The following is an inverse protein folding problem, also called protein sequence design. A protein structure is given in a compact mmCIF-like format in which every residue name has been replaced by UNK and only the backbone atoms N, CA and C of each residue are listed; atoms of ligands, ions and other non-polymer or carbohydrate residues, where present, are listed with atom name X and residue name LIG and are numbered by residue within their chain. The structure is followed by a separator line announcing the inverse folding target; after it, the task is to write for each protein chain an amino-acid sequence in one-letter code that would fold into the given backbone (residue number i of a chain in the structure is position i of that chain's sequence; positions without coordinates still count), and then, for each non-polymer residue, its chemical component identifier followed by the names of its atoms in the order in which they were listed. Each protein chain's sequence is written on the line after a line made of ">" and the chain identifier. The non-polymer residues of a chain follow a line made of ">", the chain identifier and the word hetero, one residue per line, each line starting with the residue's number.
data_IF_459345742839
#
_entry.id   IF_459345742839
#
_cell.length_a   1.000
_cell.length_b   1.000
_cell.length_c   1.000
_cell.angle_alpha   90.00
_cell.angle_beta   90.00
_cell.angle_gamma   90.00
#
_symmetry.space_group_name_H-M   'P 1'
#
loop_
_entity.id
_entity.type
_entity.pdbx_description
1 polymer ?
#
# COMPACT_ATOMS: atom_id res chain seq x y z
N UNK A 1 9.62 22.57 12.68
CA UNK A 1 9.44 22.17 11.03
C UNK A 1 9.44 20.57 11.21
N UNK A 2 8.85 20.33 9.93
CA UNK A 2 8.12 19.06 9.31
C UNK A 2 9.38 18.15 8.85
N UNK A 3 10.64 18.10 9.20
CA UNK A 3 11.57 16.65 8.95
C UNK A 3 11.23 16.18 9.19
N UNK A 4 10.26 14.92 9.97
CA UNK A 4 9.68 13.94 9.76
C UNK A 4 9.07 13.18 8.92
N UNK A 5 8.71 13.85 7.76
CA UNK A 5 8.41 13.18 6.65
C UNK A 5 9.40 13.05 5.61
N UNK A 6 10.78 13.58 5.47
CA UNK A 6 12.01 13.95 4.61
C UNK A 6 12.46 12.69 3.91
N UNK A 7 12.16 11.42 4.54
CA UNK A 7 12.65 9.89 4.44
C UNK A 7 11.25 8.97 4.20
N UNK A 8 10.65 8.06 3.60
CA UNK A 8 10.20 6.99 3.37
C UNK A 8 10.56 6.10 2.63
N UNK A 9 9.99 5.13 3.48
CA UNK A 9 9.95 3.93 2.57
C UNK A 9 8.64 3.23 2.63
N UNK A 10 8.71 2.33 1.33
CA UNK A 10 7.30 1.82 0.90
C UNK A 10 7.68 0.27 0.77
N UNK A 11 6.60 -0.66 1.98
CA UNK A 11 6.73 -1.94 1.67
C UNK A 11 5.34 -2.15 1.33
N UNK A 12 5.08 -3.41 0.88
CA UNK A 12 4.08 -4.75 0.47
C UNK A 12 3.95 -6.05 0.98
N UNK A 13 3.38 -6.85 1.69
CA UNK A 13 3.02 -7.87 1.90
C UNK A 13 2.27 -8.88 1.12
N UNK A 14 3.11 -9.62 0.62
CA UNK A 14 2.71 -10.51 -0.55
C UNK A 14 2.94 -12.30 -0.26
N UNK A 15 2.20 -12.93 -1.02
CA UNK A 15 1.87 -14.36 0.04
C UNK A 15 3.29 -15.18 -0.25
N UNK A 16 3.43 -16.25 0.33
CA UNK A 16 4.71 -16.88 0.16
C UNK A 16 4.79 -17.69 -1.04
N UNK A 17 4.02 -17.59 -1.80
CA UNK A 17 3.71 -18.39 -3.33
C UNK A 17 3.43 -17.26 -4.31
N UNK A 18 3.96 -15.88 -3.91
CA UNK A 18 3.91 -14.89 -4.91
C UNK A 18 4.95 -14.98 -6.06
N UNK A 19 5.07 -15.06 -7.53
CA UNK A 19 6.01 -15.28 -8.32
C UNK A 19 7.11 -14.40 -8.12
N UNK A 20 8.56 -14.88 -8.33
CA UNK A 20 10.29 -14.40 -7.54
C UNK A 20 10.93 -15.25 -8.60
N UNK A 21 11.99 -14.83 -9.41
CA UNK A 21 12.63 -13.64 -9.18
C UNK A 21 11.28 -12.54 -10.12
N UNK A 22 11.82 -11.53 -10.50
CA UNK A 22 11.42 -10.27 -11.33
C UNK A 22 11.37 -10.42 -13.02
N UNK A 23 12.85 -11.18 -13.16
CA UNK A 23 13.09 -11.45 -14.75
C UNK A 23 12.37 -12.55 -15.22
N UNK A 24 11.21 -13.18 -14.35
CA UNK A 24 10.56 -14.08 -14.47
C UNK A 24 8.97 -13.30 -15.37
N UNK A 25 8.66 -12.17 -14.62
CA UNK A 25 7.50 -11.64 -14.49
C UNK A 25 7.29 -10.77 -15.80
N UNK A 26 7.55 -10.21 -16.92
CA UNK A 26 8.15 -9.74 -18.02
C UNK A 26 6.73 -10.01 -18.30
N UNK A 27 5.66 -11.11 -18.73
CA UNK A 27 4.63 -10.89 -19.00
C UNK A 27 3.63 -11.57 -17.91
N UNK A 28 3.87 -11.13 -16.88
CA UNK A 28 2.81 -11.57 -15.58
C UNK A 28 1.83 -10.84 -14.84
N UNK A 29 1.05 -11.27 -14.81
CA UNK A 29 -0.03 -11.03 -13.98
C UNK A 29 0.39 -10.48 -12.51
N UNK A 30 1.51 -10.30 -12.04
CA UNK A 30 2.20 -10.31 -10.93
C UNK A 30 2.91 -9.15 -10.73
N UNK A 31 3.51 -8.37 -11.71
CA UNK A 31 4.40 -7.93 -11.62
C UNK A 31 3.98 -5.91 -11.35
N UNK A 32 2.87 -6.10 -11.67
CA UNK A 32 2.49 -4.70 -10.91
C UNK A 32 2.61 -4.14 -9.49
N UNK A 33 2.96 -5.24 -8.64
CA UNK A 33 3.40 -4.87 -7.51
C UNK A 33 4.74 -3.87 -6.90
N UNK A 34 5.82 -4.59 -8.03
CA UNK A 34 6.77 -4.24 -7.67
C UNK A 34 7.03 -2.95 -8.68
N UNK A 35 6.01 -2.85 -9.79
CA UNK A 35 6.28 -1.57 -10.65
C UNK A 35 5.50 -0.59 -9.92
N UNK A 36 4.78 -1.09 -9.25
CA UNK A 36 3.96 0.27 -8.38
C UNK A 36 5.35 0.86 -7.09
N UNK A 37 5.84 0.27 -6.46
CA UNK A 37 6.91 0.12 -5.26
C UNK A 37 8.36 0.89 -5.99
N UNK A 38 8.38 1.07 -7.68
CA UNK A 38 9.07 1.75 -8.15
C UNK A 38 8.67 3.63 -8.66
N UNK A 39 6.77 3.01 -9.23
CA UNK A 39 6.36 4.10 -9.61
C UNK A 39 6.32 5.32 -8.59
N UNK A 40 5.51 5.03 -7.24
CA UNK A 40 5.14 5.57 -6.49
C UNK A 40 6.03 6.58 -6.07
N UNK A 41 7.12 6.30 -5.46
CA UNK A 41 8.13 7.10 -5.09
C UNK A 41 9.01 7.98 -5.90
N UNK A 42 9.28 7.63 -7.29
CA UNK A 42 9.01 8.85 -8.27
C UNK A 42 7.78 9.72 -8.34
N UNK A 43 6.80 9.53 -8.29
CA UNK A 43 5.58 10.82 -8.57
C UNK A 43 6.35 11.66 -6.76
N UNK A 44 6.28 10.91 -5.95
CA UNK A 44 6.23 11.48 -5.24
C UNK A 44 7.18 12.47 -5.17
N UNK A 45 8.56 12.24 -5.54
CA UNK A 45 9.84 13.26 -5.94
C UNK A 45 9.51 14.22 -7.24
N UNK A 46 8.60 14.12 -7.98
CA UNK A 46 8.49 14.17 -9.49
C UNK A 46 7.84 15.54 -8.51
N UNK A 47 6.75 15.14 -7.90
CA UNK A 47 5.68 16.49 -7.55
C UNK A 47 5.86 17.05 -6.34
N UNK A 48 7.13 16.81 -6.04
CA UNK A 48 7.48 17.39 -4.88
C UNK A 48 6.64 17.10 -3.56
N UNK A 49 5.62 16.09 -3.57
CA UNK A 49 4.99 15.60 -2.27
C UNK A 49 5.55 14.78 -1.45
N UNK A 50 4.94 14.02 -0.51
CA UNK A 50 5.03 12.92 0.45
C UNK A 50 3.77 12.06 0.63
N UNK A 51 4.35 10.71 1.23
CA UNK A 51 2.92 9.57 1.33
C UNK A 51 2.50 9.91 3.11
N UNK A 52 1.32 10.30 3.22
CA UNK A 52 0.51 10.13 4.30
C UNK A 52 0.08 8.90 5.11
N UNK A 53 -0.28 8.52 6.14
CA UNK A 53 -1.55 7.32 6.36
C UNK A 53 -2.75 7.87 6.03
N UNK A 54 -3.22 7.01 5.22
CA UNK A 54 -5.03 7.24 4.81
C UNK A 54 -4.95 7.62 3.69
N UNK A 55 -3.87 7.73 2.55
CA UNK A 55 -3.75 8.28 1.55
C UNK A 55 -4.36 7.12 0.77
N UNK A 56 -4.92 7.68 -0.19
CA UNK A 56 -5.24 6.54 -1.56
C UNK A 56 -4.56 7.23 -2.72
N UNK A 57 -3.97 6.31 -3.73
CA UNK A 57 -3.80 6.16 -5.01
C UNK A 57 -4.55 5.10 -6.45
N UNK A 58 -5.35 5.71 -6.87
CA UNK A 58 -6.30 5.53 -7.44
C UNK A 58 -5.10 4.76 -8.88
N UNK A 59 -5.38 3.61 -9.80
CA UNK A 59 -4.48 2.99 -10.81
C UNK A 59 -5.07 3.66 -11.87
N UNK A 60 -6.94 4.12 -11.68
CA UNK A 60 -7.75 4.45 -12.47
C UNK A 60 -8.51 2.57 -13.13
N UNK A 61 -7.41 1.98 -13.40
CA UNK A 61 -7.69 0.63 -13.78
C UNK A 61 -7.29 -0.84 -12.83
N UNK A 62 -7.87 -1.91 -13.16
CA UNK A 62 -7.52 -3.10 -12.29
C UNK A 62 -6.06 -3.18 -13.22
N UNK A 63 -5.05 -3.46 -11.67
CA UNK A 63 -3.63 -3.50 -12.43
C UNK A 63 -3.40 -4.75 -12.72
N UNK A 64 -3.82 -5.69 -12.78
CA UNK A 64 -3.78 -7.11 -14.41
C UNK A 64 -5.04 -7.72 -14.51
N UNK A 65 -4.82 -8.80 -15.67
CA UNK A 65 -6.07 -9.61 -16.05
C UNK A 65 -6.65 -10.36 -15.18
N UNK A 66 -5.96 -10.75 -13.63
CA UNK A 66 -6.28 -11.77 -12.88
C UNK A 66 -6.98 -11.28 -11.17
N UNK A 67 -6.86 -10.40 -11.49
CA UNK A 67 -7.33 -9.22 -10.13
C UNK A 67 -8.11 -7.89 -10.92
N UNK A 68 -9.28 -7.49 -10.09
CA UNK A 68 -9.55 -6.39 -10.29
C UNK A 68 -9.46 -4.80 -8.98
N UNK A 69 -8.01 -5.18 -8.70
CA UNK A 69 -7.36 -4.34 -7.66
C UNK A 69 -7.42 -3.54 -8.33
N UNK A 70 -7.32 -2.53 -8.20
CA UNK A 70 -7.24 -1.09 -9.14
C UNK A 70 -6.62 0.35 -8.02
N UNK A 71 -5.93 0.36 -6.99
CA UNK A 71 -5.56 1.17 -6.50
C UNK A 71 -4.49 0.63 -5.47
N UNK A 72 -4.45 1.75 -4.50
CA UNK A 72 -3.66 1.74 -3.10
C UNK A 72 -4.43 2.73 -1.39
N UNK A 73 -4.45 2.09 -0.89
CA UNK A 73 -4.23 2.45 0.41
C UNK A 73 -3.12 2.26 1.03
N UNK A 74 -2.42 3.75 1.39
CA UNK A 74 -1.13 3.74 2.08
C UNK A 74 -1.28 4.16 3.86
N UNK A 75 -0.33 3.33 4.76
CA UNK A 75 -0.82 3.40 5.96
C UNK A 75 0.67 3.57 6.52
N UNK A 76 0.22 3.31 7.73
CA UNK A 76 1.56 3.05 8.74
C UNK A 76 1.48 1.75 8.94
N UNK A 77 2.32 0.43 9.06
CA UNK A 77 2.79 -0.69 9.43
C UNK A 77 1.36 -1.18 10.23
N UNK A 78 0.99 -2.23 10.47
CA UNK A 78 -0.12 -2.95 11.55
C UNK A 78 0.81 -2.94 12.14
N UNK A 79 0.34 -2.62 13.61
CA UNK A 79 0.81 -2.38 15.00
C UNK A 79 0.77 -4.15 15.95
N UNK A 80 -0.18 -5.00 14.91
CA UNK A 80 -0.48 -6.24 15.63
C UNK A 80 0.82 -7.20 15.52
N UNK A 81 0.97 -7.01 14.23
CA UNK A 81 2.27 -8.46 14.15
C UNK A 81 3.50 -7.30 14.01
N UNK A 82 3.48 -6.20 14.00
CA UNK A 82 4.97 -5.58 13.91
C UNK A 82 5.01 -4.43 14.81
N UNK A 83 6.33 -4.18 16.09
CA UNK A 83 5.85 -3.23 16.98
C UNK A 83 5.95 -1.61 16.64
N UNK A 84 5.35 -1.04 17.14
CA UNK A 84 5.05 0.56 16.98
C UNK A 84 6.39 1.22 16.36
N UNK A 85 7.37 0.81 16.81
CA UNK A 85 8.78 1.43 16.51
C UNK A 85 8.96 0.80 15.37
N UNK A 86 8.43 0.20 14.53
CA UNK A 86 9.24 -0.21 13.08
C UNK A 86 8.40 1.13 12.43
N UNK A 87 7.43 1.77 12.91
CA UNK A 87 6.98 2.60 11.87
C UNK A 87 8.22 3.82 11.34
N UNK A 88 9.05 3.79 12.13
CA UNK A 88 10.24 4.63 11.74
C UNK A 88 11.69 4.29 12.66
N UNK A 89 12.23 4.25 11.63
CA UNK A 89 13.77 3.91 11.85
C UNK A 89 14.48 5.26 12.11
N UNK A 90 15.06 5.48 13.17
CA UNK A 90 16.00 6.83 13.46
C UNK A 90 17.10 6.13 13.27
N UNK A 91 18.13 6.83 12.07
CA UNK A 91 19.54 6.49 11.52
C UNK A 91 20.31 7.25 12.36
N UNK A 92 20.11 8.60 12.96
CA UNK A 92 20.61 9.79 13.33
C UNK A 92 19.76 10.99 13.53
N UNK A 93 20.30 11.98 14.78
CA UNK A 93 19.81 13.03 15.08
C UNK A 93 19.00 14.04 14.10
N UNK A 94 19.14 13.47 12.63
CA UNK A 94 18.79 14.60 11.60
C UNK A 94 18.03 13.75 10.48
N UNK A 95 17.91 12.64 10.48
CA UNK A 95 17.93 11.28 9.86
C UNK A 95 16.97 10.32 10.11
N UNK A 96 15.41 10.22 10.26
CA UNK A 96 14.36 9.45 10.51
C UNK A 96 13.41 8.34 9.07
N UNK A 97 13.31 7.63 9.26
CA UNK A 97 12.78 7.20 8.19
C UNK A 97 11.12 6.54 8.09
N UNK A 98 10.52 7.20 7.46
CA UNK A 98 8.82 6.55 7.76
C UNK A 98 8.49 5.02 7.26
N UNK A 99 8.71 4.27 7.23
CA UNK A 99 7.93 2.94 6.69
C UNK A 99 6.14 2.83 6.46
N UNK A 100 5.89 2.58 5.27
CA UNK A 100 4.38 2.94 4.56
C UNK A 100 4.39 1.50 4.32
N UNK A 101 3.28 0.93 4.39
CA UNK A 101 2.29 -0.28 3.56
C UNK A 101 1.26 0.51 2.55
N UNK A 102 1.77 -0.58 1.19
CA UNK A 102 0.60 -0.43 0.40
C UNK A 102 -0.30 -1.39 0.91
N UNK A 103 -1.97 -1.12 0.80
CA UNK A 103 -2.54 -2.36 0.77
C UNK A 103 -3.78 -2.04 -0.62
N UNK A 104 -3.65 -2.92 -1.18
CA UNK A 104 -4.28 -3.09 -2.25
C UNK A 104 -5.90 -3.20 -2.05
N UNK A 105 -6.66 -1.92 -3.21
CA UNK A 105 -7.70 -1.50 -2.96
C UNK A 105 -8.69 -2.05 -4.44
N UNK A 106 -9.73 -2.15 -4.07
CA UNK A 106 -10.72 -2.18 -5.28
C UNK A 106 -11.42 -0.99 -5.49
N UNK A 107 -11.64 -0.21 -6.75
CA UNK A 107 -12.10 1.06 -6.62
C UNK A 107 -13.34 1.37 -5.84
N UNK A 108 -14.52 0.20 -5.68
CA UNK A 108 -15.64 0.33 -5.13
C UNK A 108 -15.13 0.39 -3.57
N UNK A 109 -14.13 0.13 -3.39
CA UNK A 109 -13.77 0.38 -1.77
C UNK A 109 -13.07 1.73 -1.67
N UNK A 110 -12.46 2.19 -2.58
CA UNK A 110 -11.72 3.60 -2.68
C UNK A 110 -13.28 4.48 -2.43
N UNK A 111 -14.25 4.68 -3.31
CA UNK A 111 -15.32 5.42 -3.39
C UNK A 111 -15.98 4.97 -1.83
N UNK A 112 -15.94 4.04 -1.37
CA UNK A 112 -16.46 3.49 -0.01
C UNK A 112 -15.52 4.46 1.09
N UNK A 113 -14.53 4.71 0.84
CA UNK A 113 -13.53 5.20 1.66
C UNK A 113 -13.76 6.75 1.84
N UNK A 114 -14.04 7.34 0.55
CA UNK A 114 -14.34 8.64 -0.11
C UNK A 114 -15.62 9.22 0.80
N UNK A 115 -16.55 8.08 0.54
CA UNK A 115 -17.78 8.62 1.56
C UNK A 115 -18.36 8.35 2.64
N UNK A 116 -17.78 7.46 3.32
CA UNK A 116 -17.98 6.55 4.41
C UNK A 116 -16.61 6.99 5.55
N UNK A 117 -15.35 7.31 4.84
CA UNK A 117 -14.21 7.35 5.77
C UNK A 117 -13.49 6.31 6.05
N UNK A 118 -12.13 6.23 6.45
CA UNK A 118 -10.83 5.12 6.59
C UNK A 118 -11.32 4.33 8.09
N UNK A 119 -12.24 4.73 8.80
CA UNK A 119 -12.85 3.64 9.84
C UNK A 119 -13.74 3.08 9.59
N UNK A 120 -14.48 3.41 8.64
CA UNK A 120 -15.56 2.57 8.32
C UNK A 120 -15.44 1.34 6.82
N UNK A 121 -14.34 1.39 6.47
CA UNK A 121 -13.33 0.73 5.09
C UNK A 121 -12.57 -0.22 6.40
N UNK A 122 -11.93 0.11 7.35
CA UNK A 122 -11.33 -1.04 8.20
C UNK A 122 -12.40 -1.78 9.09
N UNK A 123 -13.49 -1.46 9.67
CA UNK A 123 -15.00 -2.26 9.94
C UNK A 123 -15.24 -2.77 8.88
N UNK A 124 -15.29 -2.52 7.55
CA UNK A 124 -15.74 -3.66 6.27
C UNK A 124 -14.73 -4.83 6.21
N UNK A 125 -13.28 -4.33 6.38
CA UNK A 125 -12.15 -5.22 6.51
C UNK A 125 -12.33 -6.51 7.78
N UNK A 126 -12.62 -6.20 8.80
CA UNK A 126 -12.63 -6.65 9.84
C UNK A 126 -14.05 -7.72 9.82
N UNK A 127 -14.72 -7.55 9.11
CA UNK A 127 -16.22 -7.99 8.86
C UNK A 127 -16.10 -9.48 8.24
N UNK A 128 -15.09 -9.20 6.76
CA UNK A 128 -14.78 -10.08 6.12
C UNK A 128 -13.13 -10.43 6.15
N UNK A 129 -13.11 -10.61 7.20
CA UNK A 129 -11.33 -10.74 7.22
C UNK A 129 -10.10 -11.03 6.71
N UNK A 130 -10.45 -9.22 5.72
CA UNK A 130 -9.42 -8.96 5.27
C UNK A 130 -8.02 -8.62 5.88
N UNK A 131 -6.89 -8.72 5.28
CA UNK A 131 -5.39 -8.28 5.91
C UNK A 131 -5.02 -8.37 5.19
N UNK A 132 -3.75 -7.67 5.84
CA UNK A 132 -2.64 -6.22 4.76
C UNK A 132 -1.60 -7.27 3.89
N UNK A 133 -1.88 -8.82 3.68
CA UNK A 133 -0.80 -9.42 3.04
C UNK A 133 -2.04 -9.16 1.99
N UNK A 134 -1.09 -9.09 0.31
CA UNK A 134 -1.95 -9.62 -1.14
C UNK A 134 -3.14 -10.77 -1.04
N UNK A 135 -4.03 -10.31 -1.25
CA UNK A 135 -5.11 -11.65 -1.82
C UNK A 135 -5.77 -11.25 -2.98
N UNK A 136 -5.76 -12.00 -4.35
CA UNK A 136 -5.89 -11.80 -5.43
C UNK A 136 -7.53 -11.98 -5.97
N UNK A 137 -7.81 -12.79 -4.57
CA UNK A 137 -8.98 -13.45 -4.66
C UNK A 137 -9.98 -13.27 -3.65
N UNK A 138 -10.06 -12.46 -2.80
CA UNK A 138 -10.45 -12.23 -1.44
C UNK A 138 -11.78 -11.35 -1.59
N UNK A 139 -12.90 -11.26 -0.94
CA UNK A 139 -13.85 -10.18 -1.56
C UNK A 139 -13.63 -9.05 -1.43
N UNK A 140 -14.85 -8.42 -2.38
CA UNK A 140 -14.95 -7.31 -2.34
C UNK A 140 -16.15 -6.95 -1.07
N UNK A 141 -15.71 -5.40 -0.33
CA UNK A 141 -16.23 -5.64 1.14
C UNK A 141 -17.36 -4.75 0.99
N UNK A 142 -16.96 -3.81 -0.29
CA UNK A 142 -18.17 -2.44 -0.45
C UNK A 142 -19.07 -2.28 -1.19
#
# INVERSE_FOLDING_TARGET
>A
KLNFFRYGELYIKLPPDWPYPLKELKQDNYAWVFQNLYLLPRSVHENRTFFWNGQVVDNDRAFARNTELSGFLIKYPNTIDIPVEFNMLKVNPQKAICFYQLIPLYHKEMDFLEKHGLEKLYDKFDEYGVTDVVDLKRPKVC
#
